data_IF_320800652533
#
_entry.id   IF_320800652533
#
_cell.length_a   1.000
_cell.length_b   1.000
_cell.length_c   1.000
_cell.angle_alpha   90.00
_cell.angle_beta   90.00
_cell.angle_gamma   90.00
#
_symmetry.space_group_name_H-M   'P 1'
#
loop_
_entity.id
_entity.type
_entity.pdbx_description
1 polymer ?
#
# COMPACT_ATOMS: atom_id res chain seq x y z
N UNK A 1 -1.85 -15.83 -1.02
CA UNK A 1 -1.91 -14.89 -0.63
C UNK A 1 -2.96 -14.47 0.19
N UNK A 2 -3.06 -13.74 1.31
CA UNK A 2 -4.20 -13.41 1.90
C UNK A 2 -5.05 -12.85 0.65
N UNK A 3 -6.47 -13.35 0.84
CA UNK A 3 -7.41 -12.48 -0.47
C UNK A 3 -8.63 -11.70 0.05
N UNK A 4 -7.82 -10.26 -0.27
CA UNK A 4 -9.09 -8.86 0.50
C UNK A 4 -10.30 -9.08 -1.28
N UNK A 5 -11.45 -9.01 -0.22
CA UNK A 5 -12.63 -8.30 -1.15
C UNK A 5 -12.27 -7.73 -1.69
N UNK A 6 -12.93 -7.15 -3.00
CA UNK A 6 -12.98 -5.91 -3.54
C UNK A 6 -14.42 -5.04 -2.65
N UNK A 7 -14.54 -5.60 -1.79
CA UNK A 7 -15.49 -4.34 -0.67
C UNK A 7 -15.04 -4.03 0.29
N UNK A 8 -13.83 -5.57 1.19
CA UNK A 8 -13.01 -5.09 2.09
C UNK A 8 -12.04 -3.87 1.61
N UNK A 9 -11.57 -4.28 0.48
CA UNK A 9 -10.54 -3.29 -0.23
C UNK A 9 -10.54 -1.58 -0.23
N UNK A 10 -12.07 -1.48 -0.65
CA UNK A 10 -12.64 -0.54 -0.74
C UNK A 10 -13.15 0.16 1.00
N UNK A 11 -13.48 -0.72 1.66
CA UNK A 11 -14.12 -0.37 3.05
C UNK A 11 -12.70 -0.18 3.80
N UNK A 12 -11.42 -0.65 4.14
CA UNK A 12 -10.05 -0.12 4.10
C UNK A 12 -9.50 1.46 3.87
N UNK A 13 -9.64 1.65 2.42
CA UNK A 13 -9.55 3.17 2.01
C UNK A 13 -10.40 4.14 2.33
N UNK A 14 -11.62 3.67 2.12
CA UNK A 14 -12.30 4.82 1.94
C UNK A 14 -13.47 4.84 3.45
N UNK A 15 -13.24 4.01 4.97
CA UNK A 15 -14.11 4.02 5.68
C UNK A 15 -13.00 4.23 6.99
N UNK A 16 -12.89 5.24 7.72
CA UNK A 16 -11.94 5.61 8.38
C UNK A 16 -12.22 4.67 9.86
N UNK A 17 -13.80 3.77 9.94
CA UNK A 17 -14.03 3.06 11.26
C UNK A 17 -13.45 1.49 10.94
N UNK A 18 -13.42 1.87 10.14
CA UNK A 18 -12.95 0.12 9.45
C UNK A 18 -11.22 -0.11 9.98
N UNK A 19 -10.69 0.51 11.13
CA UNK A 19 -9.67 0.05 11.56
C UNK A 19 -9.45 -1.92 11.79
N UNK A 20 -11.09 -2.25 12.21
CA UNK A 20 -10.47 -4.01 12.37
C UNK A 20 -9.92 -4.23 11.11
N UNK A 21 -10.63 -4.17 9.86
CA UNK A 21 -9.60 -4.74 8.57
C UNK A 21 -8.63 -4.44 8.52
N UNK A 22 -8.18 -3.31 8.53
CA UNK A 22 -6.72 -3.05 8.58
C UNK A 22 -5.95 -3.41 9.13
N UNK A 23 -5.95 -3.82 10.32
CA UNK A 23 -5.54 -5.03 11.16
C UNK A 23 -5.34 -6.38 11.10
N UNK A 24 -6.62 -6.80 10.66
CA UNK A 24 -6.75 -8.24 10.21
C UNK A 24 -6.47 -8.45 9.32
N UNK A 25 -5.85 -8.00 8.35
CA UNK A 25 -5.71 -8.14 6.65
C UNK A 25 -3.98 -7.61 6.53
N UNK A 26 -3.26 -6.35 7.13
CA UNK A 26 -2.51 -6.40 7.41
C UNK A 26 -1.56 -7.34 8.28
N UNK A 27 -2.10 -7.96 9.52
CA UNK A 27 -1.63 -8.89 10.42
C UNK A 27 -1.63 -10.05 9.12
N UNK A 28 -2.42 -10.94 8.26
CA UNK A 28 -2.40 -11.88 7.52
C UNK A 28 -1.33 -11.73 6.44
N UNK A 29 -1.14 -10.17 5.78
CA UNK A 29 -0.09 -10.12 4.98
C UNK A 29 1.27 -10.07 5.43
N UNK A 30 1.38 -9.59 6.57
CA UNK A 30 2.52 -9.47 7.08
C UNK A 30 2.86 -10.58 7.30
N UNK A 31 2.73 -11.85 7.99
CA UNK A 31 2.60 -13.27 7.95
C UNK A 31 3.28 -13.54 6.83
N UNK A 32 2.68 -13.37 5.69
CA UNK A 32 2.98 -14.27 4.53
C UNK A 32 4.27 -13.39 3.60
N UNK A 33 4.35 -12.29 3.60
CA UNK A 33 5.21 -11.79 3.23
C UNK A 33 6.76 -11.58 3.89
N UNK A 34 6.29 -12.04 5.05
CA UNK A 34 7.74 -12.17 6.09
C UNK A 34 8.76 -13.10 5.37
N UNK A 35 7.76 -14.51 5.07
CA UNK A 35 8.32 -15.59 4.20
C UNK A 35 9.34 -15.46 2.92
N UNK A 36 8.52 -14.24 1.99
CA UNK A 36 9.08 -14.36 0.63
C UNK A 36 9.44 -12.95 0.18
N UNK A 37 9.44 -11.93 0.96
CA UNK A 37 9.84 -10.17 0.82
C UNK A 37 10.75 -9.65 1.65
N UNK A 38 11.95 -9.23 0.96
CA UNK A 38 12.91 -8.61 2.10
C UNK A 38 12.45 -7.62 2.24
N UNK A 39 12.69 -7.21 3.62
CA UNK A 39 13.05 -5.54 4.31
C UNK A 39 13.25 -4.46 3.75
N UNK A 40 14.08 -4.98 3.10
CA UNK A 40 14.53 -3.80 2.04
C UNK A 40 13.78 -3.46 0.39
N UNK A 41 13.27 -4.33 0.38
CA UNK A 41 12.38 -4.48 -0.83
C UNK A 41 10.93 -3.75 -0.60
N UNK A 42 10.41 -4.10 0.59
CA UNK A 42 9.04 -3.21 1.05
C UNK A 42 9.36 -1.96 1.56
N UNK A 43 10.39 -1.69 2.06
CA UNK A 43 10.85 -0.75 2.41
C UNK A 43 11.67 0.69 1.75
N UNK A 44 11.90 0.18 0.58
CA UNK A 44 12.50 0.81 -1.12
C UNK A 44 10.91 1.24 -1.20
N UNK A 45 9.61 0.15 -1.33
CA UNK A 45 8.42 0.56 -1.97
C UNK A 45 7.95 1.63 -1.14
N UNK A 46 7.43 1.65 0.31
CA UNK A 46 7.22 2.09 1.86
C UNK A 46 7.80 3.59 1.73
N UNK A 47 9.07 3.74 1.42
CA UNK A 47 9.55 4.86 1.45
C UNK A 47 8.77 5.96 0.11
N UNK A 48 9.16 5.31 -0.41
CA UNK A 48 8.64 6.19 -2.18
C UNK A 48 7.05 6.84 -2.02
N UNK A 49 6.03 5.78 -1.32
CA UNK A 49 5.02 6.50 -1.11
C UNK A 49 5.04 7.26 0.12
N UNK A 50 6.29 7.51 1.56
CA UNK A 50 5.94 8.36 1.70
C UNK A 50 6.48 9.90 1.17
N UNK A 51 7.27 9.74 0.22
CA UNK A 51 8.03 10.65 -0.22
C UNK A 51 6.36 11.29 -0.94
N UNK A 52 5.31 10.24 -1.53
CA UNK A 52 4.17 11.21 -2.59
C UNK A 52 3.72 11.59 -1.17
N UNK A 53 3.41 10.96 -0.23
CA UNK A 53 2.78 11.65 1.38
C UNK A 53 2.93 13.17 1.61
N UNK A 54 4.78 13.24 1.51
CA UNK A 54 4.87 14.24 2.15
C UNK A 54 4.66 15.39 1.13
N UNK A 55 4.83 14.88 -0.09
CA UNK A 55 4.95 16.17 -1.23
C UNK A 55 3.59 17.06 -1.16
N UNK A 56 1.97 15.53 -0.67
CA UNK A 56 0.22 16.22 -0.90
C UNK A 56 0.19 17.12 0.14
N UNK A 57 0.87 17.33 1.01
CA UNK A 57 0.85 18.71 1.40
C UNK A 57 1.27 20.31 1.10
N UNK A 58 2.53 20.34 0.32
CA UNK A 58 3.45 20.94 -0.16
C UNK A 58 2.65 21.50 -1.67
N UNK A 59 2.55 20.31 -1.89
CA UNK A 59 1.60 20.26 -4.13
C UNK A 59 1.25 19.13 -4.25
N UNK A 60 -0.10 19.09 -3.98
CA UNK A 60 -0.97 18.41 -4.04
C UNK A 60 -1.16 17.72 -6.01
N UNK A 61 -0.79 18.36 -6.77
CA UNK A 61 -1.31 18.44 -8.02
C UNK A 61 0.62 17.27 -8.39
N UNK A 62 1.20 17.19 -8.39
CA UNK A 62 2.10 16.46 -8.66
C UNK A 62 2.31 15.37 -7.79
N UNK A 63 2.02 15.54 -6.67
CA UNK A 63 2.05 14.43 -5.44
C UNK A 63 0.85 13.64 -6.53
N UNK A 64 -0.15 13.93 -6.84
CA UNK A 64 -1.44 13.27 -7.19
C UNK A 64 -1.12 12.20 -8.40
N UNK A 65 -0.02 13.33 -9.25
CA UNK A 65 0.44 12.30 -11.04
C UNK A 65 1.55 11.48 -10.42
N UNK A 66 2.14 11.66 -9.33
CA UNK A 66 3.30 10.47 -8.65
C UNK A 66 2.38 9.64 -8.33
N UNK A 67 1.33 9.78 -7.41
CA UNK A 67 0.36 8.09 -7.18
C UNK A 67 0.12 7.42 -8.19
N UNK A 68 -0.52 8.09 -9.16
CA UNK A 68 -0.78 7.31 -10.71
C UNK A 68 0.38 6.56 -11.25
N UNK A 69 1.80 7.30 -11.46
CA UNK A 69 2.77 6.84 -12.22
C UNK A 69 3.07 5.62 -10.99
N UNK A 70 2.87 5.74 -9.47
CA UNK A 70 3.09 4.20 -8.99
C UNK A 70 2.78 2.84 -9.26
N UNK A 71 1.92 2.83 -9.87
CA UNK A 71 1.44 1.73 -10.63
C UNK A 71 2.58 1.01 -11.72
N UNK A 72 2.77 1.84 -12.57
CA UNK A 72 4.26 1.66 -13.53
C UNK A 72 5.56 0.95 -13.05
N UNK A 73 5.80 1.72 -12.05
CA UNK A 73 6.87 1.28 -11.48
C UNK A 73 6.71 0.35 -10.39
N UNK A 74 5.97 0.05 -9.82
CA UNK A 74 5.27 -1.47 -8.67
C UNK A 74 5.05 -2.81 -9.93
N UNK A 75 4.68 -2.18 -11.10
CA UNK A 75 5.10 -3.39 -12.29
C UNK A 75 6.47 -3.36 -12.71
N UNK A 76 7.24 -2.80 -13.08
CA UNK A 76 8.82 -2.81 -13.48
C UNK A 76 10.04 -3.39 -12.19
N UNK A 77 9.23 -2.94 -11.04
CA UNK A 77 10.18 -3.76 -9.97
C UNK A 77 9.38 -5.14 -9.31
N UNK A 78 8.27 -5.58 -9.98
CA UNK A 78 7.53 -7.10 -10.43
C UNK A 78 8.72 -8.19 -11.26
N UNK A 79 9.47 -7.49 -12.56
CA UNK A 79 9.54 -7.82 -13.65
C UNK A 79 11.08 -8.13 -13.03
N UNK A 80 11.43 -7.30 -12.35
CA UNK A 80 13.06 -7.50 -11.93
C UNK A 80 13.36 -7.82 -10.59
N UNK A 81 12.28 -8.00 -9.72
CA UNK A 81 12.56 -8.41 -8.33
C UNK A 81 12.97 -10.16 -8.77
N UNK A 82 13.64 -10.87 -7.89
CA UNK A 82 13.59 -12.28 -7.59
C UNK A 82 12.78 -12.79 -7.14
N UNK A 83 11.85 -14.13 -7.28
CA UNK A 83 11.00 -14.25 -6.38
C UNK A 83 9.35 -14.05 -6.14
N UNK A 84 8.75 -14.00 -5.30
CA UNK A 84 7.45 -14.00 -5.52
C UNK A 84 6.77 -12.94 -4.73
N UNK A 85 7.83 -12.50 -3.35
CA UNK A 85 7.32 -11.98 -2.38
C UNK A 85 6.80 -10.38 -3.26
N UNK A 86 7.51 -9.25 -3.84
CA UNK A 86 7.39 -8.32 -4.55
C UNK A 86 6.33 -8.49 -5.54
N UNK A 87 5.68 -9.49 -5.84
CA UNK A 87 4.58 -9.68 -6.57
C UNK A 87 3.14 -9.34 -5.83
N UNK A 88 3.78 -10.36 -4.34
CA UNK A 88 2.85 -10.07 -3.84
C UNK A 88 2.39 -8.89 -2.63
N UNK A 89 3.04 -8.22 -2.83
CA UNK A 89 2.49 -6.88 -2.34
C UNK A 89 2.08 -5.99 -2.60
N UNK A 90 2.40 -6.02 -4.28
CA UNK A 90 1.79 -5.02 -5.72
C UNK A 90 0.82 -5.82 -5.79
N UNK A 91 0.09 -6.81 -5.93
CA UNK A 91 -1.55 -7.35 -5.69
C UNK A 91 -2.28 -6.85 -4.93
N UNK A 92 -1.62 -6.66 -3.81
CA UNK A 92 -2.14 -5.31 -2.58
C UNK A 92 -2.59 -4.18 -3.17
N UNK A 93 -1.16 -3.84 -3.12
CA UNK A 93 -1.22 -2.92 -3.31
C UNK A 93 -1.94 -1.76 -4.55
N UNK A 94 -1.61 -2.30 -5.44
CA UNK A 94 -2.80 -1.88 -6.63
C UNK A 94 -4.15 -1.70 -6.43
N UNK A 95 -4.60 -2.72 -6.35
CA UNK A 95 -6.26 -2.20 -5.78
C UNK A 95 -6.03 -1.62 -5.03
N UNK A 96 -5.66 -1.31 -3.90
CA UNK A 96 -5.89 0.16 -2.43
C UNK A 96 -5.52 1.09 -3.54
N UNK A 97 -4.39 0.99 -4.14
CA UNK A 97 -4.12 2.80 -5.19
C UNK A 97 -5.42 2.77 -5.93
N UNK A 98 -5.71 1.94 -6.62
CA UNK A 98 -6.94 1.72 -7.71
C UNK A 98 -8.45 2.32 -6.77
N UNK A 99 -8.75 1.89 -5.80
CA UNK A 99 -9.65 2.93 -4.37
C UNK A 99 -9.34 3.89 -4.10
N UNK A 100 -7.88 4.64 -4.27
CA UNK A 100 -8.04 6.22 -3.58
C UNK A 100 -7.49 6.90 -4.66
N UNK A 101 -7.77 6.27 -6.15
CA UNK A 101 -8.05 7.14 -7.57
C UNK A 101 -9.24 7.47 -7.67
N UNK A 102 -10.22 6.52 -7.20
CA UNK A 102 -11.71 6.73 -7.53
C UNK A 102 -12.16 8.54 -6.56
N UNK A 103 -11.87 9.09 -5.60
CA UNK A 103 -11.72 10.11 -5.02
C UNK A 103 -11.58 11.30 -5.98
N UNK A 104 -12.96 12.41 -5.92
CA UNK A 104 -13.04 13.23 -6.92
C UNK A 104 -12.81 14.53 -6.58
N UNK A 105 -12.26 14.72 -5.27
CA UNK A 105 -12.06 16.19 -4.63
C UNK A 105 -10.47 16.04 -3.87
N UNK A 106 -9.59 16.88 -3.89
CA UNK A 106 -8.98 16.45 -3.08
C UNK A 106 -8.42 16.57 -1.67
N UNK A 107 -9.93 17.14 -1.03
CA UNK A 107 -9.71 16.52 0.59
C UNK A 107 -10.18 14.86 0.64
N UNK A 108 -10.69 14.46 -0.01
CA UNK A 108 -11.27 13.13 -0.32
C UNK A 108 -10.01 12.08 -1.11
N UNK A 109 -8.90 13.09 -1.93
CA UNK A 109 -8.00 12.68 -2.61
C UNK A 109 -7.21 12.39 -1.57
N UNK A 110 -6.91 13.16 -0.26
CA UNK A 110 -5.80 13.52 0.53
C UNK A 110 -6.12 12.31 1.91
N UNK A 111 -7.61 12.35 1.82
CA UNK A 111 -8.42 11.51 3.54
C UNK A 111 -7.88 9.96 2.97
N UNK A 112 -8.16 9.51 1.61
CA UNK A 112 -7.89 7.86 1.31
C UNK A 112 -6.64 7.66 0.74
N UNK A 113 -5.84 8.35 0.38
CA UNK A 113 -4.35 8.15 0.35
C UNK A 113 -3.52 8.14 1.97
N UNK A 114 -4.40 9.14 2.71
CA UNK A 114 -3.38 8.47 4.03
C UNK A 114 -4.25 6.76 4.71
N UNK A 115 -5.41 6.67 4.53
CA UNK A 115 -5.57 5.34 4.72
C UNK A 115 -4.77 4.62 3.91
N UNK A 116 -4.67 4.35 3.04
CA UNK A 116 -3.63 3.84 1.93
C UNK A 116 -2.46 3.58 2.52
N UNK A 117 -1.97 4.85 2.85
CA UNK A 117 -0.72 4.84 3.88
C UNK A 117 -0.35 3.95 5.13
N UNK A 118 -1.26 4.63 5.26
CA UNK A 118 -1.62 3.39 7.27
C UNK A 118 -1.96 2.31 7.02
N UNK A 119 -2.74 2.14 6.10
CA UNK A 119 -2.79 -0.11 5.42
C UNK A 119 -1.24 -0.38 5.35
N UNK A 120 -0.87 0.25 4.36
CA UNK A 120 0.98 -0.32 3.70
C UNK A 120 1.74 -0.08 5.18
N UNK A 121 1.82 1.12 5.90
CA UNK A 121 2.46 1.12 7.34
C UNK A 121 2.02 -0.66 7.96
N UNK A 122 0.82 -0.38 8.15
CA UNK A 122 0.85 -1.69 8.87
C UNK A 122 0.91 -3.18 8.41
N UNK A 123 0.79 -3.49 7.20
CA UNK A 123 1.65 -4.67 6.41
C UNK A 123 3.14 -4.35 6.70
N UNK A 124 4.29 -3.29 6.75
CA UNK A 124 5.14 -3.38 6.89
C UNK A 124 5.46 -3.58 8.85
N UNK A 125 4.71 -3.11 9.35
CA UNK A 125 4.94 -3.41 10.77
C UNK A 125 4.68 -4.88 10.98
N UNK A 126 3.40 -5.83 10.75
CA UNK A 126 3.42 -7.41 10.73
C UNK A 126 4.30 -7.75 10.41
N UNK A 127 5.02 -7.58 9.23
CA UNK A 127 6.03 -8.13 8.38
C UNK A 127 7.05 -8.12 9.17
N UNK A 128 7.61 -7.13 9.84
CA UNK A 128 8.74 -7.17 10.69
C UNK A 128 8.44 -7.74 12.31
N UNK A 129 6.98 -7.75 12.46
CA UNK A 129 6.71 -8.60 13.84
C UNK A 129 6.86 -10.20 13.37
N UNK A 130 6.55 -10.95 12.15
CA UNK A 130 6.37 -12.07 12.04
C UNK A 130 8.15 -12.85 11.62
N UNK A 131 9.18 -11.77 11.98
CA UNK A 131 10.36 -11.96 11.39
C UNK A 131 11.02 -11.69 10.17
N UNK A 132 10.39 -11.16 8.90
CA UNK A 132 11.12 -10.71 8.04
C UNK A 132 12.16 -10.10 8.22
N UNK A 133 13.18 -10.47 7.47
CA UNK A 133 14.72 -9.89 7.03
C UNK A 133 15.04 -8.98 5.84
#
# INVERSE_FOLDING_TARGET
MANISPQDMQQIVTNPERADLVVKYADLLGQELSRTLNTSQIRALFGEVRQIEGQMTVDHTTAWRRLHLLKPKMAYRVRRAQGAGVRGLVEVLNPAVDEVLKAKDEETQKKYFKHFVEFFEAILAYHKYHGGN
#
